data_IF_522782998299
#
_entry.id   IF_522782998299
#
_cell.length_a   1.000
_cell.length_b   1.000
_cell.length_c   1.000
_cell.angle_alpha   90.00
_cell.angle_beta   90.00
_cell.angle_gamma   90.00
#
_symmetry.space_group_name_H-M   'P 1'
#
loop_
_entity.id
_entity.type
_entity.pdbx_description
1 polymer ?
#
# COMPACT_ATOMS: atom_id res chain seq x y z
N UNK A 1 9.09 42.51 1.34
CA UNK A 1 8.64 41.55 1.38
C UNK A 1 7.38 42.51 1.88
N UNK A 2 6.33 42.78 1.80
CA UNK A 2 5.42 43.44 2.90
C UNK A 2 5.08 42.56 3.71
N UNK A 3 5.20 43.19 5.22
CA UNK A 3 4.72 42.99 6.08
C UNK A 3 2.97 41.70 6.40
N UNK A 4 2.16 42.50 5.48
CA UNK A 4 0.71 42.05 4.99
C UNK A 4 1.13 40.78 4.41
N UNK A 5 2.29 40.82 3.31
CA UNK A 5 2.21 39.48 2.64
C UNK A 5 2.38 38.58 3.48
N UNK A 6 3.64 38.50 4.63
CA UNK A 6 3.81 37.67 5.12
C UNK A 6 2.75 37.19 6.28
N UNK A 7 1.76 37.64 6.83
CA UNK A 7 0.62 37.61 7.34
C UNK A 7 -0.31 36.71 6.52
N UNK A 8 -0.66 36.97 5.44
CA UNK A 8 -1.88 36.18 4.35
C UNK A 8 -1.23 35.01 4.45
N UNK A 9 0.23 34.83 4.03
CA UNK A 9 0.64 33.22 3.77
C UNK A 9 0.49 32.67 4.91
N UNK A 10 0.98 33.09 6.53
CA UNK A 10 0.79 32.31 7.52
C UNK A 10 -0.86 31.75 7.67
N UNK A 11 -1.36 32.96 7.55
CA UNK A 11 -2.89 32.57 7.97
C UNK A 11 -3.34 31.66 6.60
N UNK A 12 -2.84 31.54 5.38
CA UNK A 12 -3.03 30.47 4.38
C UNK A 12 -2.93 29.17 4.84
N UNK A 13 -1.68 28.86 5.01
CA UNK A 13 -1.03 27.85 5.98
C UNK A 13 -1.65 27.62 7.17
N UNK A 14 -1.96 28.14 7.73
CA UNK A 14 -3.17 27.62 9.01
C UNK A 14 -3.66 27.17 8.39
N UNK A 15 -4.89 27.96 7.84
CA UNK A 15 -6.20 27.25 7.09
C UNK A 15 -6.03 25.94 6.35
N UNK A 16 -4.81 25.61 5.52
CA UNK A 16 -4.44 24.59 5.09
C UNK A 16 -3.79 23.45 5.92
N UNK A 17 -3.40 23.78 7.16
CA UNK A 17 -3.29 22.83 8.10
C UNK A 17 -4.56 22.45 9.08
N UNK A 18 -5.50 23.20 9.57
CA UNK A 18 -6.59 22.85 9.75
C UNK A 18 -7.44 22.14 9.11
N UNK A 19 -7.76 22.52 7.77
CA UNK A 19 -8.58 21.46 6.76
C UNK A 19 -7.67 20.38 6.45
N UNK A 20 -6.45 19.99 6.48
CA UNK A 20 -5.82 18.45 6.68
C UNK A 20 -6.11 17.74 7.56
N UNK A 21 -6.63 18.47 9.12
CA UNK A 21 -6.67 18.01 10.24
C UNK A 21 -8.22 17.49 10.61
N UNK A 22 -9.11 17.69 9.09
CA UNK A 22 -10.85 17.72 9.69
C UNK A 22 -11.14 16.86 8.83
N UNK A 23 -10.28 15.79 8.14
CA UNK A 23 -10.64 14.77 7.85
C UNK A 23 -10.76 13.98 8.47
N UNK A 24 -12.07 13.53 8.45
CA UNK A 24 -12.37 12.04 9.18
C UNK A 24 -11.38 10.62 8.70
N UNK A 25 -10.49 10.23 9.78
CA UNK A 25 -10.15 9.10 9.62
C UNK A 25 -10.33 7.80 9.39
N UNK A 26 -11.32 6.94 8.58
CA UNK A 26 -11.37 5.78 8.94
C UNK A 26 -10.11 5.00 8.25
N UNK A 27 -9.71 4.49 9.97
CA UNK A 27 -9.06 3.80 9.66
C UNK A 27 -9.01 2.24 9.56
N UNK A 28 -8.86 1.77 8.08
CA UNK A 28 -9.01 0.21 7.86
C UNK A 28 -7.64 0.00 8.34
N UNK A 29 -7.22 -1.26 9.12
CA UNK A 29 -6.35 -1.34 9.37
C UNK A 29 -5.66 -2.75 8.00
N UNK A 30 -4.66 -1.66 7.24
CA UNK A 30 -3.62 -2.83 6.48
C UNK A 30 -2.78 -4.07 6.98
N UNK A 31 -2.41 -5.23 6.62
CA UNK A 31 -1.83 -5.67 6.74
C UNK A 31 -0.16 -5.41 6.96
N UNK A 32 0.12 -5.83 8.34
CA UNK A 32 1.22 -5.07 8.86
C UNK A 32 2.40 -6.02 7.64
N UNK A 33 3.16 -5.13 6.98
CA UNK A 33 4.48 -5.48 6.35
C UNK A 33 5.64 -5.52 7.32
N UNK A 34 6.16 -6.66 8.12
CA UNK A 34 7.35 -6.84 8.24
C UNK A 34 8.01 -7.15 7.12
N UNK A 35 9.48 -6.52 7.05
CA UNK A 35 10.56 -5.84 5.83
C UNK A 35 10.36 -5.56 4.55
N UNK A 36 9.34 -4.53 4.64
CA UNK A 36 9.04 -3.79 3.83
C UNK A 36 9.88 -3.13 2.94
N UNK A 37 11.53 -3.35 3.43
CA UNK A 37 12.65 -2.68 2.26
C UNK A 37 12.82 -3.88 1.47
N UNK A 38 12.57 -5.21 1.08
CA UNK A 38 12.19 -6.38 0.30
C UNK A 38 11.30 -5.93 -0.87
N UNK A 39 10.27 -5.50 -0.15
CA UNK A 39 8.75 -4.98 -1.18
C UNK A 39 8.21 -3.62 -1.23
N UNK A 40 9.02 -2.88 -1.31
CA UNK A 40 9.18 -1.88 -1.18
C UNK A 40 7.83 -0.81 -2.28
N UNK A 41 7.36 -1.61 -3.54
CA UNK A 41 6.77 -1.22 -4.51
C UNK A 41 5.40 -1.64 -3.92
N UNK A 42 4.90 -2.80 -3.49
CA UNK A 42 3.73 -3.01 -2.26
C UNK A 42 3.18 -1.12 -1.69
N UNK A 43 4.36 -0.76 -0.91
CA UNK A 43 4.05 0.27 -0.05
C UNK A 43 3.81 1.82 -1.12
N UNK A 44 4.94 1.68 -1.54
CA UNK A 44 4.46 2.90 -2.23
C UNK A 44 4.97 2.50 -4.14
N UNK A 45 4.18 2.49 -5.16
CA UNK A 45 4.15 2.53 -6.13
C UNK A 45 5.27 3.38 -7.29
N UNK A 46 5.51 4.39 -6.41
CA UNK A 46 6.77 5.31 -7.15
C UNK A 46 8.18 4.60 -7.28
N UNK A 47 7.95 3.56 -6.49
CA UNK A 47 9.16 2.69 -6.47
C UNK A 47 9.01 1.30 -7.26
N UNK A 48 8.40 1.15 -7.99
CA UNK A 48 8.21 0.65 -9.32
C UNK A 48 9.28 1.25 -10.47
N UNK A 49 10.07 0.58 -10.95
CA UNK A 49 11.24 0.50 -12.04
C UNK A 49 12.05 1.08 -10.95
N UNK A 50 12.47 1.54 -9.71
CA UNK A 50 13.29 2.23 -9.68
C UNK A 50 15.15 1.62 -9.72
N UNK A 51 14.65 0.35 -9.63
CA UNK A 51 16.17 -0.67 -9.89
C UNK A 51 16.59 -0.68 -11.38
N UNK A 52 17.49 -0.55 -11.69
CA UNK A 52 18.10 -0.62 -13.76
C UNK A 52 17.77 -2.43 -13.97
N UNK A 53 17.28 -3.26 -13.14
CA UNK A 53 16.98 -4.27 -14.18
C UNK A 53 15.33 -4.72 -13.27
N UNK A 54 14.80 -5.98 -13.90
CA UNK A 54 13.27 -6.70 -13.30
C UNK A 54 14.19 -6.83 -11.73
N UNK A 55 13.09 -6.89 -11.01
CA UNK A 55 13.57 -7.60 -9.67
C UNK A 55 11.93 -8.14 -9.44
N UNK A 56 12.27 -9.18 -8.76
CA UNK A 56 10.72 -10.00 -8.40
C UNK A 56 11.30 -10.62 -6.87
N UNK A 57 10.28 -10.18 -5.86
CA UNK A 57 10.15 -10.34 -4.18
C UNK A 57 9.10 -11.36 -4.29
N UNK A 58 9.33 -12.46 -3.79
CA UNK A 58 8.54 -13.79 -2.86
C UNK A 58 9.11 -13.74 -1.38
N UNK A 59 7.35 -13.07 -0.72
CA UNK A 59 7.47 -13.56 0.97
C UNK A 59 6.46 -13.94 1.52
N UNK A 60 7.16 -15.13 2.47
CA UNK A 60 5.46 -16.05 2.75
C UNK A 60 6.05 -15.40 4.62
N UNK A 61 5.32 -15.29 5.28
CA UNK A 61 5.15 -14.81 6.70
C UNK A 61 4.13 -15.94 7.44
N UNK A 62 4.70 -16.79 8.30
CA UNK A 62 3.59 -17.58 9.02
C UNK A 62 3.95 -17.08 10.45
N UNK A 63 2.95 -16.43 11.26
CA UNK A 63 3.03 -16.06 12.66
C UNK A 63 1.96 -16.96 13.97
N UNK A 64 2.89 -17.16 14.84
CA UNK A 64 2.45 -18.26 16.38
C UNK A 64 2.13 -19.67 15.26
N UNK A 65 3.50 -19.78 14.85
CA UNK A 65 3.36 -21.34 14.73
C UNK A 65 2.57 -22.57 15.64
N UNK A 66 2.30 -23.45 14.94
CA UNK A 66 1.28 -23.95 15.76
C UNK A 66 -0.32 -23.48 16.70
N UNK A 67 -0.57 -22.52 16.38
CA UNK A 67 -2.02 -21.83 16.64
C UNK A 67 -2.85 -21.97 15.69
N UNK A 68 -3.71 -22.44 15.63
CA UNK A 68 -5.05 -22.79 14.78
C UNK A 68 -5.61 -21.57 14.13
N UNK A 69 -5.82 -21.01 13.24
CA UNK A 69 -6.09 -19.69 12.62
C UNK A 69 -4.99 -18.89 12.91
N UNK A 70 -4.03 -18.82 13.10
CA UNK A 70 -2.91 -17.71 12.95
C UNK A 70 -2.84 -17.25 11.88
N UNK A 71 -2.10 -15.75 11.79
CA UNK A 71 -2.12 -15.02 10.41
C UNK A 71 -0.86 -15.50 9.82
N UNK A 72 -1.23 -15.82 8.33
CA UNK A 72 -0.39 -16.18 7.46
C UNK A 72 -0.42 -14.99 6.15
N UNK A 73 0.96 -14.94 5.78
CA UNK A 73 0.60 -13.52 4.75
C UNK A 73 1.90 -14.05 3.34
N UNK A 74 1.18 -14.27 2.23
CA UNK A 74 2.42 -14.38 1.31
C UNK A 74 1.90 -13.38 0.16
N UNK A 75 3.41 -12.84 -0.25
CA UNK A 75 2.86 -11.70 -1.44
C UNK A 75 4.13 -12.31 -2.23
N UNK A 76 3.71 -11.47 -3.55
CA UNK A 76 4.43 -11.93 -4.87
C UNK A 76 4.92 -10.66 -5.53
N UNK A 77 5.86 -9.78 -5.78
CA UNK A 77 5.68 -8.57 -6.71
C UNK A 77 6.81 -8.58 -7.50
N UNK A 78 6.85 -7.52 -8.43
CA UNK A 78 7.66 -8.15 -9.76
C UNK A 78 7.51 -6.51 -9.99
N UNK A 79 8.59 -5.98 -10.24
CA UNK A 79 8.42 -4.41 -10.80
C UNK A 79 9.87 -4.71 -11.79
N UNK A 80 9.59 -3.68 -13.07
CA UNK A 80 10.77 -3.41 -13.98
C UNK A 80 10.86 -1.91 -14.86
N UNK A 81 12.09 -1.41 -14.94
CA UNK A 81 12.01 -0.12 -15.89
C UNK A 81 11.17 -0.37 -17.17
N UNK A 82 10.22 0.30 -18.03
CA UNK A 82 10.46 0.22 -19.30
C UNK A 82 10.88 1.69 -19.88
N UNK A 83 11.99 1.59 -19.99
CA UNK A 83 12.49 2.66 -20.57
C UNK A 83 13.84 3.56 -19.99
N UNK A 84 13.88 4.57 -20.13
CA UNK A 84 14.87 5.42 -19.13
C UNK A 84 13.98 6.24 -18.17
N UNK A 85 12.72 6.37 -17.90
CA UNK A 85 11.97 6.98 -17.11
C UNK A 85 10.79 6.36 -16.59
N UNK A 86 10.54 5.01 -16.99
CA UNK A 86 8.86 4.85 -16.85
C UNK A 86 9.37 3.27 -15.95
N UNK A 87 8.67 3.13 -15.07
CA UNK A 87 8.20 1.81 -14.53
C UNK A 87 6.89 1.36 -14.40
N UNK A 88 7.33 -0.21 -14.42
CA UNK A 88 6.00 -1.12 -13.65
C UNK A 88 5.76 -1.88 -13.00
N UNK A 89 5.03 -2.18 -11.91
CA UNK A 89 4.80 -2.97 -11.40
C UNK A 89 3.70 -3.61 -10.81
N UNK A 90 3.94 -5.29 -10.87
CA UNK A 90 2.96 -5.93 -9.80
C UNK A 90 2.83 -6.37 -8.96
N UNK A 91 1.97 -6.47 -7.84
CA UNK A 91 2.13 -7.09 -6.57
C UNK A 91 0.66 -7.99 -6.54
N UNK A 92 1.13 -9.28 -5.80
CA UNK A 92 -0.03 -10.09 -5.25
C UNK A 92 0.01 -10.42 -4.05
N UNK A 93 -0.82 -10.46 -3.17
CA UNK A 93 -0.56 -10.32 -1.73
C UNK A 93 -2.00 -11.30 -1.20
N UNK A 94 -1.93 -12.46 0.04
CA UNK A 94 -2.38 -13.34 0.08
C UNK A 94 -2.57 -13.09 2.07
N UNK A 95 -3.29 -12.70 2.55
CA UNK A 95 -3.33 -12.34 3.73
C UNK A 95 -4.73 -13.38 4.55
N UNK A 96 -4.55 -14.39 5.65
CA UNK A 96 -4.96 -14.90 6.10
C UNK A 96 -5.64 -15.26 7.73
N UNK A 97 -6.59 -14.48 8.43
CA UNK A 97 -6.41 -14.68 9.68
C UNK A 97 -7.92 -15.29 10.25
N UNK A 98 -7.91 -16.42 10.88
CA UNK A 98 -8.94 -16.95 11.11
C UNK A 98 -9.51 -17.43 10.08
N UNK A 99 -11.03 -17.32 9.66
CA UNK A 99 -11.93 -17.08 8.92
C UNK A 99 -11.93 -16.09 7.84
N UNK A 100 -11.15 -15.08 7.88
CA UNK A 100 -10.93 -14.04 7.56
C UNK A 100 -9.67 -14.48 6.43
N UNK A 101 -10.01 -14.24 4.87
CA UNK A 101 -8.98 -14.30 3.85
C UNK A 101 -9.37 -13.41 3.13
N UNK A 102 -8.08 -12.86 2.98
CA UNK A 102 -8.15 -10.90 2.19
C UNK A 102 -7.07 -11.42 0.93
N UNK A 103 -7.62 -11.31 0.06
CA UNK A 103 -6.54 -11.29 -1.59
C UNK A 103 -6.09 -9.69 -2.25
N UNK A 104 -5.44 -9.17 -2.21
CA UNK A 104 -5.16 -7.93 -3.15
C UNK A 104 -4.26 -8.09 -4.15
N UNK A 105 -4.96 -7.44 -5.24
CA UNK A 105 -4.21 -7.46 -6.64
C UNK A 105 -3.70 -6.42 -6.65
N UNK A 106 -2.33 -5.93 -7.32
CA UNK A 106 -2.17 -4.20 -7.67
C UNK A 106 -1.06 -4.08 -9.00
N UNK A 107 -1.38 -3.42 -9.45
CA UNK A 107 -0.24 -2.68 -10.55
C UNK A 107 0.14 -1.77 -10.45
N UNK A 108 1.25 -0.91 -10.57
CA UNK A 108 2.24 0.35 -10.34
C UNK A 108 2.23 0.58 -11.65
N UNK A 109 2.22 1.94 -11.60
CA UNK A 109 2.93 2.94 -12.66
C UNK A 109 3.79 3.74 -11.99
N UNK A 110 5.08 4.12 -12.64
CA UNK A 110 5.82 5.00 -12.18
C UNK A 110 6.94 5.88 -13.62
N UNK A 111 6.91 7.27 -13.07
CA UNK A 111 7.74 8.12 -13.97
C UNK A 111 8.74 8.75 -13.33
N UNK A 112 9.55 8.51 -13.27
CA UNK A 112 11.13 9.13 -12.54
C UNK A 112 11.63 10.54 -13.58
N UNK A 113 11.86 11.54 -12.78
CA UNK A 113 12.27 13.14 -13.10
C UNK A 113 14.18 12.57 -12.87
N UNK A 114 14.92 13.00 -14.03
CA UNK A 114 16.21 12.60 -13.61
C UNK A 114 16.88 14.09 -12.64
N UNK A 115 17.52 14.29 -11.86
CA UNK A 115 17.73 15.65 -11.13
C UNK A 115 19.29 15.67 -11.45
N UNK A 116 19.53 16.52 -10.70
CA UNK A 116 21.41 17.22 -10.88
C UNK A 116 21.54 16.51 -10.21
N UNK A 117 22.99 15.87 -10.08
CA UNK A 117 23.94 15.34 -8.50
C UNK A 117 23.52 14.04 -8.68
N UNK A 118 22.79 13.52 -9.57
CA UNK A 118 21.91 11.95 -9.91
C UNK A 118 21.16 11.71 -9.28
N UNK A 119 20.29 12.40 -8.56
CA UNK A 119 19.10 12.68 -7.64
C UNK A 119 18.15 12.45 -8.74
N UNK A 120 17.10 11.84 -7.91
CA UNK A 120 15.86 11.32 -9.17
C UNK A 120 15.07 11.25 -8.39
N UNK A 121 12.97 11.38 -8.93
CA UNK A 121 12.27 12.36 -8.21
C UNK A 121 10.85 11.53 -8.85
N UNK A 122 10.67 9.90 -8.41
CA UNK A 122 9.79 9.33 -9.03
C UNK A 122 8.35 10.00 -8.46
N UNK A 123 6.84 9.47 -9.35
CA UNK A 123 6.03 9.74 -9.19
C UNK A 123 5.17 8.19 -9.54
N UNK A 124 4.07 7.54 -8.37
CA UNK A 124 3.54 6.51 -8.98
C UNK A 124 2.62 6.99 -8.64
N UNK A 125 1.27 5.73 -9.57
CA UNK A 125 0.28 5.29 -9.16
C UNK A 125 -0.25 4.00 -8.89
N UNK A 126 -0.76 3.67 -8.21
CA UNK A 126 -1.40 2.32 -7.77
C UNK A 126 -2.87 2.15 -8.51
N UNK A 127 -3.31 1.07 -9.09
CA UNK A 127 -4.51 0.54 -9.04
C UNK A 127 -4.87 -1.09 -8.64
N UNK A 128 -6.07 -1.61 -8.02
CA UNK A 128 -6.14 -2.48 -8.12
C UNK A 128 -7.28 -3.31 -7.36
N UNK A 129 -7.29 -4.36 -6.70
CA UNK A 129 -8.74 -4.15 -6.17
C UNK A 129 -8.59 -5.64 -4.96
N UNK A 130 -9.24 -5.36 -3.90
CA UNK A 130 -9.34 -5.97 -2.69
C UNK A 130 -10.50 -7.15 -2.74
N UNK A 131 -10.06 -8.53 -2.49
CA UNK A 131 -10.80 -9.30 -2.50
C UNK A 131 -10.75 -9.96 -0.99
N UNK A 132 -11.96 -10.05 0.12
CA UNK A 132 -12.69 -10.24 0.99
C UNK A 132 -13.43 -11.50 1.14
N UNK A 133 -12.71 -12.78 1.50
CA UNK A 133 -13.69 -13.71 1.74
C UNK A 133 -13.66 -14.10 3.23
N UNK A 134 -15.04 -13.83 4.04
CA UNK A 134 -15.49 -14.30 5.33
C UNK A 134 -15.83 -16.01 5.83
N UNK A 135 -14.99 -16.92 5.52
CA UNK A 135 -15.72 -17.82 5.89
C UNK A 135 -16.62 -18.01 7.12
N UNK A 136 -17.86 -17.85 7.11
CA UNK A 136 -18.94 -17.72 8.62
C UNK A 136 -19.49 -19.17 8.88
N UNK A 137 -19.64 -20.24 7.46
CA UNK A 137 -20.35 -21.64 8.11
C UNK A 137 -19.48 -22.20 8.98
N UNK A 138 -18.16 -22.51 8.12
CA UNK A 138 -17.65 -23.17 8.93
C UNK A 138 -16.77 -22.98 10.53
N UNK A 139 -17.28 -21.74 10.78
CA UNK A 139 -16.87 -21.58 12.20
C UNK A 139 -17.56 -22.61 13.49
N UNK A 140 -17.09 -22.63 14.46
CA UNK A 140 -17.59 -23.73 15.62
C UNK A 140 -18.60 -22.45 16.17
N UNK A 141 -19.54 -22.52 16.17
CA UNK A 141 -20.65 -21.60 16.67
C UNK A 141 -21.20 -22.71 18.66
N UNK A 142 -21.28 -21.55 19.19
CA UNK A 142 -22.26 -22.17 20.49
C UNK A 142 -23.68 -22.23 19.95
N UNK A 143 -24.70 -21.61 19.14
CA UNK A 143 -25.42 -21.37 18.63
C UNK A 143 -25.62 -21.75 17.36
N UNK A 144 -25.81 -23.14 16.14
CA UNK A 144 -25.91 -23.60 15.21
C UNK A 144 -26.72 -22.58 14.43
N UNK A 145 -27.85 -22.13 14.48
CA UNK A 145 -28.85 -21.56 14.25
C UNK A 145 -28.64 -20.01 13.77
N UNK A 146 -27.94 -19.53 14.00
CA UNK A 146 -27.53 -17.42 14.87
C UNK A 146 -27.52 -17.71 13.14
N UNK A 147 -28.50 -16.29 12.65
CA UNK A 147 -29.19 -15.98 11.38
C UNK A 147 -27.79 -15.13 11.00
N UNK A 148 -26.83 -14.70 12.02
CA UNK A 148 -25.42 -13.58 11.34
C UNK A 148 -24.73 -14.90 10.81
N UNK A 149 -24.45 -16.28 10.95
CA UNK A 149 -23.47 -16.89 10.44
C UNK A 149 -24.07 -18.24 9.39
N UNK A 150 -25.22 -17.77 8.89
CA UNK A 150 -25.98 -18.26 7.68
C UNK A 150 -25.39 -18.33 6.56
N UNK A 151 -24.45 -17.24 5.93
CA UNK A 151 -23.75 -17.58 4.61
C UNK A 151 -22.47 -16.63 4.73
N UNK A 152 -21.32 -17.19 4.35
CA UNK A 152 -20.27 -16.34 3.83
C UNK A 152 -20.65 -14.68 3.27
N UNK A 153 -19.63 -14.12 3.75
CA UNK A 153 -20.12 -12.65 3.29
C UNK A 153 -18.16 -12.42 2.46
N UNK A 154 -18.75 -11.89 0.97
CA UNK A 154 -17.51 -11.50 -0.12
C UNK A 154 -17.61 -10.15 -0.49
N UNK A 155 -16.71 -9.50 -0.57
CA UNK A 155 -17.07 -8.49 -0.70
C UNK A 155 -15.48 -7.48 -1.58
N UNK A 156 -15.80 -7.18 -2.34
CA UNK A 156 -15.22 -6.93 -3.69
C UNK A 156 -14.80 -5.53 -3.85
N UNK A 157 -13.32 -4.61 -3.40
CA UNK A 157 -13.40 -3.44 -3.61
C UNK A 157 -12.41 -3.27 -4.15
N UNK A 158 -12.41 -1.86 -4.96
CA UNK A 158 -11.24 -1.22 -5.72
C UNK A 158 -10.34 -0.18 -4.94
N UNK A 159 -9.25 -0.64 -5.69
CA UNK A 159 -8.00 0.59 -4.29
C UNK A 159 -7.57 0.95 -5.93
N UNK A 160 -7.12 2.14 -4.76
CA UNK A 160 -6.17 3.20 -5.77
C UNK A 160 -5.06 4.06 -5.13
N UNK A 161 -4.11 3.93 -5.29
CA UNK A 161 -2.77 4.70 -4.38
C UNK A 161 -2.04 5.82 -5.05
N UNK A 162 -1.55 6.55 -4.73
CA UNK A 162 -0.09 7.24 -4.91
C UNK A 162 1.28 7.59 -3.97
N UNK A 163 2.20 7.45 -4.92
CA UNK A 163 3.18 7.90 -4.12
C UNK A 163 4.31 9.04 -4.56
N UNK A 164 5.03 9.21 -3.76
CA UNK A 164 6.54 9.78 -4.03
C UNK A 164 7.71 9.04 -3.73
N UNK A 165 8.83 9.21 -4.43
CA UNK A 165 10.08 8.48 -4.28
C UNK A 165 10.89 9.76 -4.47
N UNK A 166 11.90 9.96 -3.83
CA UNK A 166 12.90 10.88 -3.77
C UNK A 166 14.28 10.15 -3.26
N UNK A 167 15.18 9.90 -4.74
CA UNK A 167 16.30 8.93 -4.07
C UNK A 167 17.50 9.12 -4.68
N UNK A 168 18.81 8.67 -4.30
CA UNK A 168 20.16 9.00 -4.96
C UNK A 168 20.40 7.38 -4.81
N UNK A 169 20.87 6.62 -6.03
CA UNK A 169 21.07 5.48 -6.24
C UNK A 169 22.27 4.87 -4.95
N UNK A 170 22.13 3.97 -4.32
CA UNK A 170 23.09 3.37 -3.29
C UNK A 170 23.67 4.44 -1.68
N UNK A 171 22.87 5.80 -1.88
CA UNK A 171 23.23 6.48 -0.60
C UNK A 171 21.25 6.99 0.24
N UNK A 172 20.73 7.40 -0.60
CA UNK A 172 19.28 7.61 0.26
C UNK A 172 18.11 7.70 -0.27
N UNK A 173 17.34 7.46 0.25
CA UNK A 173 16.02 7.60 0.15
C UNK A 173 15.08 8.23 0.70
N UNK A 174 13.83 8.83 0.75
CA UNK A 174 12.88 9.11 1.05
C UNK A 174 11.11 9.36 0.06
N UNK A 175 10.38 9.07 0.90
CA UNK A 175 9.43 8.07 0.46
C UNK A 175 8.01 8.70 0.96
N UNK A 176 7.20 9.21 0.82
CA UNK A 176 5.50 9.15 0.99
C UNK A 176 4.92 8.72 -0.12
N UNK A 177 3.62 7.88 0.58
CA UNK A 177 2.66 7.43 -0.48
C UNK A 177 1.30 6.77 0.44
N UNK A 178 0.07 6.97 -0.56
CA UNK A 178 -0.76 6.54 0.35
C UNK A 178 -1.17 5.67 0.08
N UNK A 179 -0.90 4.11 -0.40
CA UNK A 179 -1.02 2.84 -0.83
C UNK A 179 -2.82 2.52 -0.99
N UNK A 180 -3.46 3.13 -0.69
CA UNK A 180 -4.70 2.55 -0.83
C UNK A 180 -5.90 4.06 -0.14
N UNK A 181 -6.56 4.65 -0.90
CA UNK A 181 -7.33 5.53 -0.59
C UNK A 181 -8.37 5.55 -0.80
N UNK A 182 -9.33 4.58 -0.90
CA UNK A 182 -10.58 3.40 -1.08
C UNK A 182 -10.22 2.59 -0.18
#
# INVERSE_FOLDING_TARGET
>A
MSTTKKLIMKKTILVILILLTASEINAQQDPQYTQYMYNMNIINPAYAGSSDATSIGILYRDQWEGLEGAPKTATVNIHFPAGNNVGFGFSAISDEIGPVSETNLYIDFSYTLNLANENRLAFGIKAGGTFHDIGLIDLALIDPNDPFFASDVNENTPNFGAGLYFYKPNRYYVSVSVPNIL
#
